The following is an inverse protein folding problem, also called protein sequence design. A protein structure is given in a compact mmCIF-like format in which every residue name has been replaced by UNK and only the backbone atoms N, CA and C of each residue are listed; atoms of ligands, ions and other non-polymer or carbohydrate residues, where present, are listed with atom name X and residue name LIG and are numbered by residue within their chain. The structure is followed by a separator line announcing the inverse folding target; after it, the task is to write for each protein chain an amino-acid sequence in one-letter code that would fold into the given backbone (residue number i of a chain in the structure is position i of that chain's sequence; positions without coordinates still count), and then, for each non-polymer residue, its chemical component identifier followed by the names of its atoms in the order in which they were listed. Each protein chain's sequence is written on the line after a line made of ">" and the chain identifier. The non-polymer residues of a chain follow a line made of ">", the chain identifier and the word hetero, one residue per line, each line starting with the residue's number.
data_IF_719674186597
#
_entry.id   IF_719674186597
#
_cell.length_a   1.000
_cell.length_b   1.000
_cell.length_c   1.000
_cell.angle_alpha   90.00
_cell.angle_beta   90.00
_cell.angle_gamma   90.00
#
_symmetry.space_group_name_H-M   'P 1'
#
loop_
_entity.id
_entity.type
_entity.pdbx_description
1 polymer ?
#
# COMPACT_ATOMS: atom_id res chain seq x y z
N UNK A 1 -14.24 -6.60 34.14
CA UNK A 1 -13.86 -7.03 32.84
C UNK A 1 -14.70 -6.00 31.50
N UNK A 2 -14.81 -5.34 31.20
CA UNK A 2 -15.30 -5.18 29.74
C UNK A 2 -15.53 -5.92 29.06
N UNK A 3 -16.61 -6.29 28.65
CA UNK A 3 -16.46 -7.38 26.84
C UNK A 3 -15.99 -6.41 25.97
N UNK A 4 -14.62 -6.90 25.41
CA UNK A 4 -14.50 -6.06 24.09
C UNK A 4 -15.43 -6.51 22.99
N UNK A 5 -16.36 -5.61 22.68
CA UNK A 5 -17.86 -5.31 21.88
C UNK A 5 -16.61 -5.92 20.24
N UNK A 6 -17.67 -7.03 19.79
CA UNK A 6 -16.77 -7.53 18.65
C UNK A 6 -16.98 -6.84 17.78
N UNK A 7 -16.09 -6.01 17.20
CA UNK A 7 -15.84 -4.76 16.19
C UNK A 7 -16.52 -5.63 15.11
N UNK A 8 -17.49 -5.39 14.66
CA UNK A 8 -18.32 -6.51 13.57
C UNK A 8 -17.42 -6.05 12.47
N UNK A 9 -16.87 -7.52 11.97
CA UNK A 9 -16.47 -7.76 10.83
C UNK A 9 -16.66 -7.23 9.25
N UNK A 10 -17.66 -6.32 9.26
CA UNK A 10 -18.46 -6.29 7.96
C UNK A 10 -17.63 -5.58 7.43
N UNK A 11 -17.95 -5.65 5.77
CA UNK A 11 -16.76 -5.71 4.59
C UNK A 11 -18.29 -4.99 4.02
N UNK A 12 -17.59 -3.15 3.78
CA UNK A 12 -18.56 -2.37 2.88
C UNK A 12 -17.92 -1.86 1.94
N UNK A 13 -19.18 -1.98 0.85
CA UNK A 13 -18.62 -1.94 -0.42
C UNK A 13 -18.91 -0.17 -0.49
N UNK A 14 -17.74 0.10 -1.71
CA UNK A 14 -17.89 1.73 -2.02
C UNK A 14 -17.61 1.79 -3.08
N UNK A 15 -18.78 2.21 -3.75
CA UNK A 15 -19.18 2.62 -5.50
C UNK A 15 -18.99 3.95 -5.53
N UNK A 16 -18.39 4.11 -7.05
CA UNK A 16 -18.58 5.60 -7.26
C UNK A 16 -19.21 6.59 -7.14
N UNK A 17 -20.43 6.11 -6.94
CA UNK A 17 -21.73 7.34 -6.34
C UNK A 17 -21.32 7.51 -5.21
N UNK A 18 -20.53 7.00 -4.48
CA UNK A 18 -20.33 7.26 -3.09
C UNK A 18 -19.08 8.69 -2.53
N UNK A 19 -19.46 9.16 -1.49
CA UNK A 19 -18.48 10.52 -1.30
C UNK A 19 -17.02 9.95 -0.88
N UNK A 20 -17.41 8.71 -0.51
CA UNK A 20 -15.91 8.10 0.15
C UNK A 20 -15.21 7.90 -1.37
N UNK A 21 -15.60 7.44 -2.35
CA UNK A 21 -14.80 7.11 -3.57
C UNK A 21 -13.48 7.93 -3.64
N UNK A 22 -12.38 7.67 -3.76
CA UNK A 22 -11.00 8.15 -3.99
C UNK A 22 -11.00 8.86 -5.27
N UNK A 23 -11.55 10.05 -5.65
CA UNK A 23 -11.86 10.68 -7.08
C UNK A 23 -10.00 10.54 -7.63
N UNK A 24 -9.10 10.25 -6.91
CA UNK A 24 -7.75 10.04 -7.38
C UNK A 24 -7.93 8.87 -8.44
N UNK A 25 -8.38 7.77 -8.15
CA UNK A 25 -8.42 6.63 -8.54
C UNK A 25 -8.67 6.78 -10.09
N UNK A 26 -9.93 7.39 -10.45
CA UNK A 26 -10.31 7.89 -11.76
C UNK A 26 -9.16 8.48 -13.00
N UNK A 27 -8.45 9.35 -12.34
CA UNK A 27 -7.41 10.12 -13.25
C UNK A 27 -6.42 9.38 -13.59
N UNK A 28 -6.09 8.06 -12.78
CA UNK A 28 -4.51 7.02 -13.30
C UNK A 28 -5.42 6.44 -13.88
N UNK A 29 -7.22 5.41 -13.63
CA UNK A 29 -6.68 3.98 -13.90
C UNK A 29 -7.74 4.11 -15.29
N UNK A 30 -8.45 5.12 -15.47
CA UNK A 30 -9.21 5.62 -16.56
C UNK A 30 -10.44 3.98 -16.55
N UNK A 31 -10.15 3.50 -17.88
CA UNK A 31 -11.35 2.36 -17.77
C UNK A 31 -10.92 0.96 -16.94
N UNK A 32 -9.98 1.26 -16.08
CA UNK A 32 -9.17 -0.22 -15.14
C UNK A 32 -9.94 0.88 -13.74
N UNK A 33 -10.72 1.96 -13.97
CA UNK A 33 -11.48 1.90 -12.40
C UNK A 33 -12.38 1.10 -12.03
N UNK A 34 -11.88 0.81 -10.82
CA UNK A 34 -13.02 -0.31 -10.28
C UNK A 34 -14.61 0.24 -9.95
N UNK A 35 -15.36 -0.50 -10.10
CA UNK A 35 -16.85 -0.31 -9.69
C UNK A 35 -17.14 -0.38 -8.45
N UNK A 36 -16.44 -1.00 -7.80
CA UNK A 36 -16.70 -1.14 -6.32
C UNK A 36 -15.27 -1.33 -5.36
N UNK A 37 -15.04 -0.67 -4.54
CA UNK A 37 -13.95 -1.02 -3.29
C UNK A 37 -14.90 -1.64 -2.03
N UNK A 38 -14.07 -2.99 -1.86
CA UNK A 38 -14.13 -3.75 -0.80
C UNK A 38 -13.54 -3.29 0.56
N UNK A 39 -14.13 -2.24 1.75
CA UNK A 39 -13.38 -1.87 2.58
C UNK A 39 -13.55 -2.52 3.93
N UNK A 40 -13.02 -3.00 5.13
CA UNK A 40 -12.91 -2.99 6.18
C UNK A 40 -11.88 -2.87 7.16
N UNK A 41 -12.50 -2.17 7.93
CA UNK A 41 -11.74 -1.17 9.16
C UNK A 41 -12.30 0.26 8.93
N UNK A 42 -11.66 1.22 9.30
CA UNK A 42 -12.25 2.40 9.01
C UNK A 42 -12.02 3.29 7.78
N UNK A 43 -13.00 3.08 7.93
CA UNK A 43 -13.06 4.62 6.01
C UNK A 43 -12.68 5.49 6.12
N UNK A 44 -12.94 6.00 6.96
CA UNK A 44 -12.24 7.81 6.71
C UNK A 44 -10.97 7.56 6.68
N UNK A 45 -10.06 6.48 7.28
CA UNK A 45 -8.76 6.46 6.87
C UNK A 45 -8.27 6.44 4.96
N UNK A 46 -9.42 6.61 3.82
CA UNK A 46 -9.07 6.59 2.82
C UNK A 46 -8.84 8.30 2.33
N UNK A 47 -8.30 8.15 1.30
CA UNK A 47 -7.62 9.87 1.28
C UNK A 47 -9.23 10.52 0.33
N UNK A 48 -9.47 11.28 1.24
CA UNK A 48 -10.74 12.21 0.81
C UNK A 48 -10.38 13.63 -0.07
N UNK A 49 -10.89 14.33 -0.73
CA UNK A 49 -10.60 15.68 -1.23
C UNK A 49 -9.91 16.64 -0.22
N UNK A 50 -10.54 16.14 0.98
CA UNK A 50 -10.35 17.22 2.35
C UNK A 50 -10.05 16.55 3.72
N UNK A 51 -9.40 15.26 3.53
CA UNK A 51 -8.53 14.52 4.36
C UNK A 51 -7.10 14.72 4.41
N UNK A 52 -6.66 14.95 5.73
CA UNK A 52 -4.46 15.30 5.99
C UNK A 52 -4.55 14.63 5.40
N UNK A 53 -5.22 13.01 5.33
CA UNK A 53 -4.11 11.77 5.18
C UNK A 53 -3.65 12.46 3.23
N UNK A 54 -4.03 12.92 2.50
CA UNK A 54 -4.64 12.94 1.55
C UNK A 54 -2.68 13.09 0.77
N UNK A 55 -2.06 14.03 1.45
CA UNK A 55 -0.87 14.65 1.17
C UNK A 55 0.37 13.64 1.31
N UNK A 56 0.33 12.89 2.43
CA UNK A 56 1.32 12.38 2.71
C UNK A 56 1.11 10.38 3.13
N UNK A 57 0.03 9.77 2.31
CA UNK A 57 -0.17 8.21 1.97
C UNK A 57 1.28 8.29 1.30
N UNK A 58 2.02 7.18 2.13
CA UNK A 58 3.36 6.30 0.84
C UNK A 58 2.97 5.37 0.51
N UNK A 59 2.68 4.83 -0.71
CA UNK A 59 2.76 3.71 -1.19
C UNK A 59 4.22 2.26 -0.83
N UNK A 60 4.37 1.70 -0.50
CA UNK A 60 5.31 0.76 -0.25
C UNK A 60 5.15 -0.60 -1.40
N UNK A 61 6.04 -0.75 -2.38
CA UNK A 61 6.51 -1.76 -3.10
C UNK A 61 7.94 -2.39 -3.24
N UNK A 62 8.34 -3.51 -3.06
CA UNK A 62 9.40 -4.49 -3.57
C UNK A 62 8.98 -5.86 -4.35
N UNK A 63 10.26 -5.73 -5.25
CA UNK A 63 10.40 -7.34 -6.01
C UNK A 63 10.83 -8.37 -4.91
N UNK A 64 9.86 -9.46 -4.81
CA UNK A 64 10.04 -11.26 -3.94
C UNK A 64 11.51 -11.52 -4.02
N UNK A 65 12.48 -11.22 -4.83
CA UNK A 65 13.65 -11.16 -4.82
C UNK A 65 14.91 -9.75 -4.70
N UNK A 66 15.29 -9.46 -3.50
CA UNK A 66 15.75 -8.48 -3.18
C UNK A 66 17.01 -8.65 -2.50
N UNK A 67 18.24 -8.01 -2.76
CA UNK A 67 19.76 -7.95 -2.59
C UNK A 67 19.36 -7.92 -1.03
N UNK A 68 20.81 -8.04 -0.06
CA UNK A 68 20.28 -8.37 1.37
C UNK A 68 20.52 -6.41 1.85
N UNK A 69 21.79 -5.66 1.56
CA UNK A 69 21.47 -4.44 1.64
C UNK A 69 20.32 -3.87 1.42
N UNK A 70 19.38 -3.84 0.28
CA UNK A 70 18.57 -3.56 0.45
C UNK A 70 16.82 -4.06 1.55
N UNK A 71 17.31 -5.02 1.94
CA UNK A 71 16.48 -5.76 3.09
C UNK A 71 16.99 -4.84 4.40
N UNK A 72 17.76 -4.34 4.36
CA UNK A 72 18.32 -3.69 5.82
C UNK A 72 17.80 -2.36 5.53
N UNK A 73 18.55 -1.41 4.41
CA UNK A 73 17.67 -0.39 4.25
C UNK A 73 15.94 -0.02 4.15
N UNK A 74 15.29 -1.18 4.04
CA UNK A 74 13.93 -1.06 3.84
C UNK A 74 13.60 -1.32 5.39
N UNK A 75 14.14 -2.32 6.20
CA UNK A 75 13.85 -2.29 7.12
C UNK A 75 13.94 -0.87 7.98
N UNK A 76 15.33 -0.41 7.70
CA UNK A 76 14.89 0.94 8.34
C UNK A 76 13.87 2.17 7.83
N UNK A 77 13.76 2.12 6.57
CA UNK A 77 12.71 3.07 6.16
C UNK A 77 10.86 2.88 7.05
N UNK A 78 11.20 1.56 7.36
CA UNK A 78 9.89 0.87 8.10
C UNK A 78 10.02 1.41 9.67
N UNK A 79 11.02 1.68 10.21
CA UNK A 79 11.50 2.17 11.31
C UNK A 79 10.84 3.71 11.27
N UNK A 80 11.86 4.33 10.56
CA UNK A 80 11.48 5.90 10.05
C UNK A 80 10.04 6.27 10.02
N UNK A 81 9.49 5.55 9.10
CA UNK A 81 7.58 5.93 9.09
C UNK A 81 6.73 5.39 10.00
N UNK A 82 7.58 4.50 11.05
CA UNK A 82 7.05 3.97 12.02
C UNK A 82 6.56 5.10 13.23
N UNK A 83 8.02 5.92 13.52
CA UNK A 83 8.51 6.77 14.43
C UNK A 83 8.23 8.15 13.82
N UNK A 84 7.75 8.46 12.33
CA UNK A 84 7.39 9.81 11.92
C UNK A 84 5.97 10.00 12.13
N UNK A 85 5.10 8.54 12.21
CA UNK A 85 3.83 8.52 12.23
C UNK A 85 3.28 8.24 10.61
N UNK A 86 3.99 8.08 9.72
CA UNK A 86 4.09 8.47 8.30
C UNK A 86 3.03 7.38 7.53
N UNK A 87 2.19 7.96 7.57
CA UNK A 87 0.72 6.63 6.60
C UNK A 87 1.13 5.75 5.61
N UNK A 88 1.11 4.87 5.49
CA UNK A 88 1.22 4.06 4.33
C UNK A 88 0.13 3.31 3.96
N UNK A 89 0.49 2.53 2.67
CA UNK A 89 -0.65 1.55 1.53
C UNK A 89 0.69 0.55 0.93
N UNK A 90 -0.15 -0.40 1.07
CA UNK A 90 0.84 -1.56 0.51
C UNK A 90 -0.11 -2.87 0.19
N UNK A 91 0.16 -4.12 -0.43
CA UNK A 91 -0.17 -5.30 -0.50
C UNK A 91 0.45 -6.15 0.46
N UNK A 92 1.66 -5.86 0.21
CA UNK A 92 2.82 -6.48 1.88
C UNK A 92 2.39 -8.17 1.21
N UNK A 93 3.07 -8.26 0.39
CA UNK A 93 3.27 -9.91 -0.34
C UNK A 93 4.19 -10.44 -0.40
N UNK A 94 5.58 -9.33 -0.50
CA UNK A 94 6.83 -9.51 -0.56
C UNK A 94 7.58 -10.01 0.70
N UNK A 95 8.14 -10.94 0.94
CA UNK A 95 8.90 -11.01 2.52
C UNK A 95 9.53 -9.96 3.00
N UNK A 96 10.12 -8.89 2.56
CA UNK A 96 10.39 -7.64 3.27
C UNK A 96 9.19 -6.87 3.41
N UNK A 97 8.38 -6.47 2.08
CA UNK A 97 7.13 -5.51 2.29
C UNK A 97 6.43 -6.63 3.71
N UNK A 98 6.09 -7.57 4.08
CA UNK A 98 5.48 -8.38 5.14
C UNK A 98 6.33 -7.70 6.94
N UNK A 99 7.50 -7.77 6.57
CA UNK A 99 8.85 -7.36 7.56
C UNK A 99 8.21 -5.74 7.73
N UNK A 100 7.94 -5.07 6.86
CA UNK A 100 7.97 -3.52 6.74
C UNK A 100 6.65 -3.56 7.38
N UNK A 101 5.23 -4.09 7.44
CA UNK A 101 4.28 -4.21 7.60
C UNK A 101 4.25 -4.72 8.54
N UNK A 102 5.16 -5.39 9.99
CA UNK A 102 5.12 -6.04 11.09
C UNK A 102 5.65 -5.03 12.01
N UNK A 103 6.96 -4.02 11.28
CA UNK A 103 7.44 -2.76 11.76
C UNK A 103 6.31 -1.67 11.90
N UNK A 104 5.90 -1.87 11.27
CA UNK A 104 4.87 -0.67 11.03
C UNK A 104 3.48 -0.42 11.65
N UNK A 105 2.88 -1.78 11.76
CA UNK A 105 1.44 -2.24 13.02
C UNK A 105 2.10 -2.16 14.20
N UNK A 106 3.55 -1.81 14.80
CA UNK A 106 3.65 -1.50 16.14
C UNK A 106 3.79 0.09 16.30
N UNK A 107 3.63 1.22 15.65
CA UNK A 107 3.50 2.31 15.65
C UNK A 107 1.85 2.27 15.52
N UNK A 108 1.62 3.83 15.62
CA UNK A 108 0.07 4.39 15.98
C UNK A 108 -0.39 5.64 14.69
N UNK A 109 0.75 4.92 13.28
CA UNK A 109 0.28 5.54 12.01
C UNK A 109 -1.14 4.71 12.01
N UNK A 110 -2.20 5.44 10.90
CA UNK A 110 -2.54 4.80 9.90
C UNK A 110 -1.74 3.99 9.05
N UNK A 111 -2.20 2.85 8.42
CA UNK A 111 -1.95 1.76 7.70
C UNK A 111 -2.94 1.16 6.95
N UNK A 112 -3.04 1.00 5.29
CA UNK A 112 -3.63 0.78 4.17
C UNK A 112 -3.11 -0.96 3.80
N UNK A 113 -3.75 -1.55 4.12
CA UNK A 113 -3.69 -3.07 3.14
C UNK A 113 -4.37 -3.58 2.24
N UNK A 114 -3.92 -3.47 1.07
CA UNK A 114 -4.48 -3.98 -0.35
C UNK A 114 -3.89 -5.14 -0.98
N UNK A 115 -4.54 -6.29 -0.28
CA UNK A 115 -4.40 -8.04 -0.97
C UNK A 115 -4.71 -8.03 -2.62
N UNK A 116 -4.41 -8.72 -3.18
CA UNK A 116 -4.28 -8.76 -4.54
C UNK A 116 -5.03 -10.51 -4.60
N UNK A 117 -6.72 -10.69 -3.46
CA UNK A 117 -7.31 -11.08 -3.80
C UNK A 117 -8.84 -10.40 -2.98
N UNK A 118 -9.75 -11.56 -3.10
CA UNK A 118 -10.76 -10.83 -2.70
C UNK A 118 -11.12 -10.98 -0.80
N UNK A 119 -12.02 -10.49 0.21
CA UNK A 119 -11.45 -9.78 1.37
C UNK A 119 -12.43 -10.54 2.36
N UNK A 120 -13.70 -11.16 1.27
CA UNK A 120 -14.53 -11.82 2.19
C UNK A 120 -14.14 -12.77 2.93
N UNK A 121 -13.52 -13.53 3.08
CA UNK A 121 -13.24 -14.96 3.11
C UNK A 121 -11.60 -15.33 3.99
N UNK A 122 -11.15 -13.78 3.99
CA UNK A 122 -9.79 -13.10 4.14
C UNK A 122 -9.51 -13.76 6.05
N UNK A 123 -8.99 -15.02 6.46
CA UNK A 123 -8.73 -15.80 8.05
C UNK A 123 -7.40 -14.57 8.35
N UNK A 124 -6.64 -13.35 7.91
CA UNK A 124 -5.44 -12.94 7.79
C UNK A 124 -5.33 -12.05 9.18
N UNK A 125 -6.59 -11.96 9.99
CA UNK A 125 -6.29 -11.33 11.07
C UNK A 125 -5.23 -12.02 12.13
N UNK A 126 -4.45 -12.95 11.94
CA UNK A 126 -3.40 -13.57 12.37
C UNK A 126 -2.79 -13.14 13.59
N UNK A 127 -2.10 -11.98 13.41
CA UNK A 127 -1.93 -11.08 14.60
C UNK A 127 -2.07 -10.18 15.50
N UNK A 128 -1.83 -10.10 16.56
CA UNK A 128 -2.33 -9.13 17.47
C UNK A 128 -2.35 -7.59 17.51
N UNK A 129 -1.01 -7.39 16.43
CA UNK A 129 -1.03 -6.49 15.89
C UNK A 129 -1.89 -5.86 15.25
N UNK A 130 -2.32 -6.62 14.07
CA UNK A 130 -3.30 -6.55 12.90
C UNK A 130 -4.95 -6.43 13.50
N UNK A 131 -5.53 -7.19 14.60
CA UNK A 131 -6.44 -7.35 15.76
C UNK A 131 -6.28 -5.80 16.05
N UNK A 132 -5.01 -5.36 16.89
CA UNK A 132 -5.42 -3.87 17.44
C UNK A 132 -5.27 -2.76 17.11
N UNK A 133 -4.24 -2.54 15.43
CA UNK A 133 -4.80 -1.83 14.62
C UNK A 133 -6.15 -1.08 13.86
N UNK A 134 -7.14 -2.79 13.51
CA UNK A 134 -8.70 -2.67 13.29
C UNK A 134 -8.95 -1.88 14.30
N UNK A 135 -9.13 -2.54 15.70
CA UNK A 135 -9.15 -1.95 17.07
C UNK A 135 -9.51 -0.96 17.07
N UNK A 136 -8.22 -0.43 17.25
CA UNK A 136 -7.90 1.15 17.42
C UNK A 136 -8.17 2.49 15.78
N UNK A 137 -8.81 1.77 15.15
CA UNK A 137 -9.56 2.35 13.73
C UNK A 137 -8.20 2.82 12.94
N UNK A 138 -6.81 2.04 13.03
CA UNK A 138 -6.28 2.91 12.17
C UNK A 138 -5.31 1.61 10.94
N UNK A 139 -6.02 0.46 10.90
CA UNK A 139 -5.55 -0.18 9.72
C UNK A 139 -7.10 0.01 9.13
N UNK A 140 -6.80 -0.14 7.69
CA UNK A 140 -7.83 -0.42 6.85
C UNK A 140 -7.59 -1.71 6.14
N UNK A 141 -8.19 -2.45 5.51
CA UNK A 141 -7.68 -3.82 4.72
C UNK A 141 -8.95 -2.99 3.59
N UNK A 142 -8.56 -3.25 2.57
CA UNK A 142 -9.28 -2.80 0.98
C UNK A 142 -8.97 -3.89 -0.27
N UNK A 143 -9.93 -3.99 -0.79
CA UNK A 143 -9.76 -4.77 -1.87
C UNK A 143 -10.62 -4.07 -3.28
N UNK A 144 -10.25 -4.38 -4.21
CA UNK A 144 -11.45 -4.35 -5.68
C UNK A 144 -11.40 -5.81 -6.13
N UNK A 145 -11.51 -6.16 -5.61
CA UNK A 145 -11.90 -8.12 -6.00
C UNK A 145 -12.97 -8.27 -5.32
N UNK A 146 -13.90 -9.16 -5.96
CA UNK A 146 -15.41 -10.00 -5.53
C UNK A 146 -14.55 -10.93 -6.10
N UNK A 147 -15.24 -12.26 -4.76
CA UNK A 147 -15.34 -13.83 -5.19
C UNK A 147 -13.58 -14.32 -6.07
N UNK A 148 -12.37 -13.63 -5.52
CA UNK A 148 -11.44 -13.73 -6.28
C UNK A 148 -10.80 -14.45 -4.71
N UNK A 149 -10.43 -16.02 -4.35
CA UNK A 149 -9.61 -16.37 -3.26
C UNK A 149 -8.45 -16.16 -3.33
N UNK A 150 -7.73 -16.44 -4.58
CA UNK A 150 -6.73 -16.70 -4.68
C UNK A 150 -5.86 -15.89 -5.21
N UNK A 151 -4.45 -15.30 -4.87
CA UNK A 151 -3.82 -14.52 -5.52
C UNK A 151 -3.10 -15.11 -6.67
N UNK A 152 -2.88 -13.77 -7.74
CA UNK A 152 -2.33 -14.27 -8.99
C UNK A 152 -1.39 -13.11 -9.29
N UNK A 153 -0.39 -13.20 -10.55
CA UNK A 153 0.19 -12.24 -10.83
C UNK A 153 -0.50 -11.18 -11.68
N UNK A 154 -1.71 -11.65 -12.26
CA UNK A 154 -2.46 -10.76 -12.88
C UNK A 154 -2.95 -9.91 -11.77
N UNK A 155 -3.48 -10.09 -10.85
CA UNK A 155 -4.48 -9.59 -9.71
C UNK A 155 -3.25 -8.77 -8.56
N UNK A 156 -1.99 -9.38 -8.80
CA UNK A 156 -1.18 -8.71 -8.27
C UNK A 156 -0.48 -6.96 -9.04
N UNK A 157 -0.95 -7.11 -10.28
CA UNK A 157 -0.62 -6.12 -11.17
C UNK A 157 -1.91 -5.43 -11.27
N UNK A 158 -3.13 -5.53 -10.62
CA UNK A 158 -4.08 -4.56 -11.00
C UNK A 158 -4.11 -3.82 -9.27
N UNK A 159 -3.94 -4.46 -8.79
CA UNK A 159 -3.62 -4.37 -6.79
C UNK A 159 -2.75 -3.44 -6.99
N UNK A 160 -1.10 -3.52 -7.41
CA UNK A 160 -0.26 -2.40 -7.48
C UNK A 160 -0.59 -1.14 -7.64
N UNK A 161 -1.65 -1.13 -9.44
CA UNK A 161 -2.14 -0.03 -9.99
C UNK A 161 -3.15 0.78 -9.46
N UNK A 162 -3.86 -0.12 -8.50
CA UNK A 162 -4.82 0.60 -7.53
C UNK A 162 -3.90 1.34 -6.83
N UNK A 163 -3.32 0.32 -5.66
CA UNK A 163 -2.08 0.87 -4.71
C UNK A 163 -1.82 2.41 -5.08
N UNK A 164 -0.83 2.27 -5.97
CA UNK A 164 -0.48 3.19 -6.31
C UNK A 164 -1.37 4.95 -7.08
N UNK A 165 -2.56 4.52 -7.93
CA UNK A 165 -3.45 5.70 -8.06
C UNK A 165 -4.15 6.53 -6.79
N UNK A 166 -4.21 5.27 -5.22
CA UNK A 166 -4.53 6.04 -4.27
C UNK A 166 -3.40 6.55 -3.70
N UNK A 167 -2.14 6.19 -3.66
CA UNK A 167 -1.21 7.10 -3.02
C UNK A 167 -0.22 8.29 -3.25
N UNK A 168 0.00 9.46 -2.49
CA UNK A 168 -0.14 10.88 -2.46
C UNK A 168 1.97 10.10 -3.43
N UNK A 169 2.60 9.16 -2.38
CA UNK A 169 3.91 9.85 -2.72
C UNK A 169 4.00 7.85 -3.21
N UNK A 170 5.45 7.10 -3.62
CA UNK A 170 5.13 5.98 -4.04
C UNK A 170 7.13 5.71 -3.83
N UNK A 171 7.06 4.95 -2.87
CA UNK A 171 8.47 4.14 -2.49
C UNK A 171 8.73 2.72 -3.37
N UNK A 172 9.61 2.78 -4.30
CA UNK A 172 9.44 1.21 -4.37
C UNK A 172 11.12 0.84 -3.76
N UNK A 173 11.29 -0.32 -3.09
CA UNK A 173 12.53 -0.34 -2.48
C UNK A 173 13.33 -1.28 -3.43
N UNK A 174 13.28 -2.20 -4.16
CA UNK A 174 13.72 -2.68 -4.93
C UNK A 174 13.20 -3.29 -6.44
N UNK A 175 13.49 -3.13 -7.35
CA UNK A 175 13.07 -4.03 -8.82
C UNK A 175 14.36 -4.16 -9.42
N UNK A 176 14.37 -5.51 -9.19
CA UNK A 176 15.10 -6.52 -10.38
C UNK A 176 14.96 -6.36 -11.63
N UNK A 177 16.22 -6.24 -12.16
CA UNK A 177 16.46 -5.86 -13.87
C UNK A 177 14.95 -6.71 -14.93
N UNK A 178 14.54 -6.23 -15.61
CA UNK A 178 13.13 -7.33 -16.40
C UNK A 178 12.22 -7.61 -15.54
N UNK A 179 11.53 -7.02 -14.35
CA UNK A 179 11.22 -7.24 -13.63
C UNK A 179 9.42 -6.28 -13.50
N UNK A 180 8.63 -7.30 -13.57
CA UNK A 180 6.92 -7.10 -13.39
C UNK A 180 7.29 -5.21 -12.20
N UNK A 181 7.73 -5.72 -11.44
CA UNK A 181 8.12 -4.38 -11.09
C UNK A 181 8.41 -2.95 -11.44
N UNK A 182 9.72 -3.12 -12.27
CA UNK A 182 10.28 -2.65 -13.20
C UNK A 182 9.37 -2.09 -14.01
N UNK A 183 8.55 -2.68 -14.75
CA UNK A 183 7.48 -2.47 -15.60
C UNK A 183 6.09 -1.81 -15.07
N UNK A 184 5.90 -2.18 -14.03
CA UNK A 184 5.27 -0.65 -12.78
C UNK A 184 5.55 0.59 -12.87
N UNK A 185 7.08 0.17 -12.40
CA UNK A 185 7.64 1.70 -12.23
C UNK A 185 7.33 2.70 -13.31
N UNK A 186 7.85 2.06 -14.43
CA UNK A 186 7.69 2.21 -16.15
C UNK A 186 6.10 3.47 -16.17
N UNK A 187 5.26 2.85 -15.80
CA UNK A 187 3.57 2.52 -15.61
C UNK A 187 3.65 4.11 -14.83
N UNK A 188 4.04 3.71 -13.79
CA UNK A 188 3.48 4.78 -12.68
C UNK A 188 4.02 6.38 -12.88
N UNK A 189 5.42 6.00 -13.33
CA UNK A 189 6.27 7.28 -13.81
C UNK A 189 5.48 7.86 -14.61
N UNK A 190 4.47 7.57 -15.85
CA UNK A 190 4.23 8.13 -17.25
C UNK A 190 2.60 9.08 -16.18
N UNK A 191 2.19 8.87 -14.78
CA UNK A 191 1.08 9.19 -14.34
C UNK A 191 1.86 10.75 -13.36
N UNK A 192 3.14 10.98 -13.82
CA UNK A 192 3.69 12.27 -12.89
C UNK A 192 3.88 12.17 -11.42
N UNK A 193 3.19 10.83 -11.04
CA UNK A 193 3.64 11.21 -9.58
C UNK A 193 4.95 10.95 -8.89
N UNK A 194 5.40 11.00 -7.60
CA UNK A 194 6.37 11.16 -7.02
C UNK A 194 6.72 9.80 -6.46
N UNK A 195 7.97 9.65 -7.46
CA UNK A 195 8.59 7.65 -7.19
C UNK A 195 9.86 8.08 -6.89
N UNK A 196 9.75 7.38 -5.73
CA UNK A 196 11.54 7.50 -5.03
C UNK A 196 11.76 5.38 -4.81
N UNK A 197 13.05 5.67 -4.76
CA UNK A 197 13.65 4.30 -4.75
C UNK A 197 15.11 4.74 -3.40
N UNK A 198 15.36 3.58 -3.10
CA UNK A 198 17.25 3.80 -2.39
C UNK A 198 18.01 3.99 -3.26
N UNK A 199 19.23 5.01 -3.13
CA UNK A 199 20.21 5.42 -4.21
C UNK A 199 21.12 3.92 -3.73
N UNK A 200 21.35 3.13 -5.17
CA UNK A 200 22.01 2.02 -4.62
C UNK A 200 22.44 1.54 -6.11
N UNK A 201 23.04 1.01 -6.41
CA UNK A 201 23.71 0.28 -7.56
C UNK A 201 23.15 -1.18 -7.58
N UNK A 202 22.44 -1.14 -6.61
CA UNK A 202 20.81 -2.43 -6.91
C UNK A 202 19.59 -2.04 -7.79
N UNK A 203 19.73 -0.57 -7.61
CA UNK A 203 18.52 -0.09 -7.84
C UNK A 203 18.41 1.01 -9.93
N UNK A 204 20.03 0.59 -10.07
CA UNK A 204 20.49 1.42 -11.36
C UNK A 204 19.75 1.43 -12.53
N UNK A 205 18.80 0.80 -12.75
CA UNK A 205 17.57 0.55 -13.80
C UNK A 205 16.36 1.27 -13.32
N UNK A 206 15.78 1.41 -11.80
CA UNK A 206 15.10 2.69 -11.53
C UNK A 206 15.74 3.95 -11.72
N UNK A 207 16.54 4.05 -11.07
CA UNK A 207 16.71 5.55 -11.49
C UNK A 207 17.23 5.64 -12.73
N UNK A 208 18.38 5.13 -13.30
CA UNK A 208 17.55 5.58 -15.12
C UNK A 208 16.82 5.38 -15.51
N UNK A 209 15.21 5.15 -15.18
CA UNK A 209 13.96 5.04 -15.39
C UNK A 209 13.86 6.64 -14.81
N UNK A 210 14.47 7.29 -14.09
CA UNK A 210 13.86 8.21 -13.54
C UNK A 210 13.48 8.74 -12.66
N UNK A 211 13.46 7.71 -11.33
CA UNK A 211 13.07 7.40 -9.58
C UNK A 211 13.68 8.17 -9.58
N UNK A 212 13.43 8.62 -8.25
CA UNK A 212 14.38 9.90 -7.91
C UNK A 212 14.97 9.06 -6.48
N UNK A 213 16.14 9.58 -5.64
CA UNK A 213 16.79 8.79 -4.60
C UNK A 213 15.65 9.72 -3.55
N UNK A 214 15.44 8.61 -2.77
CA UNK A 214 14.69 8.87 -1.24
C UNK A 214 15.60 10.06 -0.72
N UNK A 215 17.03 10.00 -0.48
CA UNK A 215 17.92 11.03 -0.10
C UNK A 215 17.29 12.46 -0.21
N UNK A 216 16.91 12.85 -1.08
CA UNK A 216 16.88 14.16 -1.90
C UNK A 216 15.54 14.37 -1.51
N UNK A 217 14.43 14.13 -0.64
CA UNK A 217 13.25 14.18 0.15
C UNK A 217 13.54 14.56 1.11
N UNK A 218 14.25 14.30 2.13
CA UNK A 218 14.81 15.30 3.58
C UNK A 218 15.05 16.28 3.72
N UNK A 219 14.81 16.98 4.59
CA UNK A 219 15.15 18.40 4.29
C UNK A 219 16.54 18.66 4.88
#
# INVERSE_FOLDING_TARGET
>A
MPRIRKVTQIIHPITQKDTNFPASIGAYLNADTPEVIWARGNIDLLPKVNSTLKDDLWALFCSSKCPAEIILKTHDLAQEFKEEGTSTIGGFHSPIEEECLRVLLRGSQPIILSPARSIENMQWLKSDCQKRGLSEGRLLILSIFENQPQQSALLARQRNLFVAALASKIFIAHAAEDSKTLEFAQTILKWGKPVFTFNSSSNKALIQLGVKPYSEVLP
#
